data_IF_845562527517
#
_entry.id   IF_845562527517
#
_cell.length_a   1.000
_cell.length_b   1.000
_cell.length_c   1.000
_cell.angle_alpha   90.00
_cell.angle_beta   90.00
_cell.angle_gamma   90.00
#
_symmetry.space_group_name_H-M   'P 1'
#
loop_
_entity.id
_entity.type
_entity.pdbx_description
1 polymer ?
#
# COMPACT_ATOMS: atom_id res chain seq x y z
N UNK A 1 -3.60 10.64 -32.14
CA UNK A 1 -4.66 10.14 -32.33
C UNK A 1 -5.57 10.37 -31.23
N UNK A 2 -6.84 11.53 -31.71
CA UNK A 2 -7.81 12.23 -30.19
C UNK A 2 -8.24 10.76 -30.01
N UNK A 3 -8.14 9.97 -28.67
CA UNK A 3 -9.74 9.33 -28.36
C UNK A 3 -10.53 9.65 -27.26
N UNK A 4 -11.75 9.25 -27.45
CA UNK A 4 -12.29 10.04 -27.01
C UNK A 4 -13.12 9.18 -26.29
N UNK A 5 -13.39 8.99 -24.94
CA UNK A 5 -13.58 8.15 -23.61
C UNK A 5 -15.00 8.52 -23.20
N UNK A 6 -15.92 8.55 -24.22
CA UNK A 6 -17.34 8.96 -23.39
C UNK A 6 -17.93 7.99 -23.18
N UNK A 7 -17.63 6.70 -22.71
CA UNK A 7 -18.88 5.42 -22.42
C UNK A 7 -17.88 4.61 -21.81
N UNK A 8 -17.28 4.13 -20.34
CA UNK A 8 -17.03 3.05 -19.67
C UNK A 8 -18.78 2.42 -18.71
N UNK A 9 -19.71 2.27 -19.75
CA UNK A 9 -20.50 1.40 -19.08
C UNK A 9 -19.84 0.20 -18.60
N UNK A 10 -20.56 -0.43 -17.20
CA UNK A 10 -19.87 -1.74 -16.58
C UNK A 10 -20.24 -3.04 -17.71
N UNK A 11 -19.20 -3.50 -17.88
CA UNK A 11 -19.08 -4.90 -18.80
C UNK A 11 -20.08 -5.86 -17.67
N UNK A 12 -20.77 -6.40 -17.44
CA UNK A 12 -21.76 -7.37 -17.37
C UNK A 12 -20.94 -8.91 -17.76
N UNK A 13 -20.99 -9.38 -15.82
CA UNK A 13 -20.80 -10.73 -15.74
C UNK A 13 -21.27 -11.43 -16.77
N UNK A 14 -20.12 -12.06 -16.80
CA UNK A 14 -19.82 -14.09 -17.38
C UNK A 14 -19.41 -14.51 -16.10
N UNK A 15 -20.53 -15.26 -15.86
CA UNK A 15 -20.13 -16.32 -14.68
C UNK A 15 -20.09 -17.50 -15.33
N UNK A 16 -18.55 -18.07 -15.26
CA UNK A 16 -18.21 -19.63 -15.51
C UNK A 16 -18.12 -20.04 -14.19
N UNK A 17 -18.86 -21.00 -13.58
CA UNK A 17 -18.57 -21.48 -12.28
C UNK A 17 -17.71 -22.93 -13.02
N UNK A 18 -16.54 -23.02 -11.75
CA UNK A 18 -15.57 -24.04 -11.87
C UNK A 18 -15.93 -24.68 -10.09
N UNK A 19 -16.99 -26.11 -10.28
CA UNK A 19 -17.04 -26.75 -8.90
C UNK A 19 -15.73 -27.05 -8.08
N UNK A 20 -15.51 -26.38 -6.93
CA UNK A 20 -14.60 -26.88 -5.89
C UNK A 20 -14.75 -28.19 -5.65
N UNK A 21 -13.51 -28.85 -5.82
CA UNK A 21 -13.73 -30.22 -5.82
C UNK A 21 -12.78 -30.20 -4.08
N UNK A 22 -13.41 -30.54 -3.37
CA UNK A 22 -12.70 -31.23 -1.61
C UNK A 22 -11.80 -31.81 -1.69
N UNK A 23 -10.64 -31.24 -1.04
CA UNK A 23 -9.61 -32.20 -0.62
C UNK A 23 -9.86 -32.94 0.18
N UNK A 24 -9.09 -34.43 0.40
CA UNK A 24 -9.75 -35.11 1.52
C UNK A 24 -8.73 -34.14 2.84
N UNK A 25 -8.94 -34.91 4.23
CA UNK A 25 -8.14 -34.69 5.09
C UNK A 25 -6.79 -35.19 5.54
N UNK A 26 -5.81 -34.01 5.23
CA UNK A 26 -4.29 -34.88 5.51
C UNK A 26 -4.56 -35.99 6.97
N UNK A 27 -3.76 -37.31 6.94
CA UNK A 27 -3.29 -38.20 8.33
C UNK A 27 -2.66 -36.74 9.47
N UNK A 28 -2.86 -37.04 10.57
CA UNK A 28 -2.08 -36.58 11.82
C UNK A 28 -1.15 -37.60 11.97
N UNK A 29 -0.16 -36.83 11.82
CA UNK A 29 1.50 -37.01 12.46
C UNK A 29 1.60 -37.38 14.04
N UNK A 30 1.47 -38.50 14.54
CA UNK A 30 2.31 -38.35 15.90
C UNK A 30 3.62 -37.61 16.47
N UNK A 31 3.27 -37.33 17.40
CA UNK A 31 4.67 -36.36 17.72
C UNK A 31 5.36 -37.21 19.26
N UNK A 32 6.28 -38.28 18.74
CA UNK A 32 6.89 -39.11 19.56
C UNK A 32 7.88 -37.67 19.84
N UNK A 33 8.58 -38.23 21.24
CA UNK A 33 9.14 -37.41 22.71
C UNK A 33 10.53 -36.70 21.94
N UNK A 34 11.03 -35.70 22.98
CA UNK A 34 11.93 -35.26 22.66
C UNK A 34 12.21 -34.74 23.85
N UNK A 35 13.09 -35.57 24.45
CA UNK A 35 13.89 -35.52 25.65
C UNK A 35 14.07 -33.97 26.54
N UNK A 36 13.73 -34.44 27.74
CA UNK A 36 13.49 -32.91 29.09
C UNK A 36 15.00 -32.55 29.17
N UNK A 37 15.14 -31.15 29.04
CA UNK A 37 16.24 -30.38 28.91
C UNK A 37 16.01 -29.66 30.47
N UNK A 38 16.41 -29.58 31.88
CA UNK A 38 15.40 -29.49 32.64
C UNK A 38 16.03 -27.41 33.37
N UNK A 39 15.20 -26.95 33.56
CA UNK A 39 15.48 -25.35 33.80
C UNK A 39 14.13 -24.79 33.63
N UNK A 40 13.40 -24.31 34.73
CA UNK A 40 11.97 -23.90 34.98
C UNK A 40 11.84 -22.88 33.52
N UNK A 41 10.97 -24.02 32.73
CA UNK A 41 10.58 -23.07 31.21
C UNK A 41 9.39 -23.61 31.16
N UNK A 42 8.30 -22.82 30.91
CA UNK A 42 6.51 -23.68 30.75
C UNK A 42 6.66 -24.52 29.37
N UNK A 43 6.16 -25.60 29.44
CA UNK A 43 6.10 -26.54 28.31
C UNK A 43 5.54 -25.25 27.03
N UNK A 44 5.93 -26.34 25.91
CA UNK A 44 5.43 -25.25 24.59
C UNK A 44 4.37 -25.55 24.54
N UNK A 45 3.64 -26.18 24.99
CA UNK A 45 1.72 -26.29 25.14
C UNK A 45 1.15 -25.22 26.11
N UNK A 46 1.67 -25.12 27.37
CA UNK A 46 0.92 -23.88 28.11
C UNK A 46 1.50 -22.84 27.40
N UNK A 47 2.72 -21.85 26.19
CA UNK A 47 3.03 -20.80 25.89
C UNK A 47 2.19 -20.70 24.69
N UNK A 48 1.54 -22.07 23.86
CA UNK A 48 0.70 -22.01 22.53
C UNK A 48 -0.32 -21.75 23.56
N UNK A 49 -0.92 -22.27 23.88
CA UNK A 49 -2.09 -22.04 25.32
C UNK A 49 -2.54 -20.86 25.44
N UNK A 50 -1.03 -19.99 26.40
CA UNK A 50 -1.26 -18.99 26.78
C UNK A 50 -1.54 -17.93 25.55
N UNK A 51 -0.97 -17.99 24.18
CA UNK A 51 -1.26 -17.08 23.14
C UNK A 51 -2.16 -17.15 22.95
N UNK A 52 -3.12 -18.54 22.17
CA UNK A 52 -4.41 -18.86 22.32
C UNK A 52 -5.53 -18.33 23.30
N UNK A 53 -5.17 -17.96 24.51
CA UNK A 53 -6.47 -17.33 25.62
C UNK A 53 -6.17 -15.78 25.18
N UNK A 54 -4.88 -15.55 25.06
CA UNK A 54 -5.02 -13.92 25.15
C UNK A 54 -5.58 -13.56 23.92
N UNK A 55 -5.45 -14.13 22.76
CA UNK A 55 -6.50 -14.01 21.56
C UNK A 55 -7.49 -14.44 21.46
N UNK A 56 -8.21 -15.44 22.32
CA UNK A 56 -9.80 -15.36 22.79
C UNK A 56 -9.93 -14.16 23.94
N UNK A 57 -9.36 -13.50 24.75
CA UNK A 57 -9.73 -13.14 25.47
C UNK A 57 -9.72 -11.44 24.30
N UNK A 58 -8.88 -10.89 23.12
CA UNK A 58 -9.05 -10.22 22.24
C UNK A 58 -10.24 -10.64 21.31
N UNK A 59 -10.62 -11.56 21.13
CA UNK A 59 -12.07 -11.90 20.68
C UNK A 59 -13.33 -11.95 21.21
N UNK A 60 -13.05 -12.03 22.64
CA UNK A 60 -14.22 -11.69 23.40
C UNK A 60 -14.59 -10.23 23.59
N UNK A 61 -13.69 -9.13 23.37
CA UNK A 61 -13.63 -8.29 23.38
C UNK A 61 -14.35 -7.27 21.96
N UNK A 62 -14.71 -8.42 21.22
CA UNK A 62 -15.79 -8.09 20.09
C UNK A 62 -14.62 -7.14 18.52
N UNK A 63 -13.35 -7.00 18.79
CA UNK A 63 -12.58 -6.31 18.08
C UNK A 63 -11.38 -7.07 16.89
N UNK A 64 -11.10 -8.09 17.46
CA UNK A 64 -10.98 -9.35 16.50
C UNK A 64 -11.98 -10.18 16.07
N UNK A 65 -12.20 -10.19 14.51
CA UNK A 65 -12.83 -11.11 13.61
C UNK A 65 -12.13 -11.91 13.27
N UNK A 66 -10.83 -12.41 13.03
CA UNK A 66 -10.28 -13.36 12.53
C UNK A 66 -8.99 -13.69 12.62
N UNK A 67 -8.17 -14.44 12.85
CA UNK A 67 -7.02 -14.10 12.61
C UNK A 67 -6.26 -15.32 12.19
N UNK A 68 -5.40 -15.43 11.33
CA UNK A 68 -4.70 -16.25 10.13
C UNK A 68 -2.91 -16.18 10.63
N UNK A 69 -2.66 -17.14 9.89
CA UNK A 69 -0.92 -17.56 10.31
C UNK A 69 -0.43 -17.83 8.92
N UNK A 70 0.57 -17.51 8.10
CA UNK A 70 0.86 -18.18 6.74
C UNK A 70 2.42 -18.56 7.00
N UNK A 71 2.93 -19.26 6.50
CA UNK A 71 4.64 -19.86 6.53
C UNK A 71 5.06 -19.04 5.02
N UNK A 72 5.78 -17.86 4.94
CA UNK A 72 6.44 -17.14 3.79
C UNK A 72 7.52 -18.09 3.40
N UNK A 73 8.64 -17.50 3.83
CA UNK A 73 9.55 -18.41 3.30
C UNK A 73 10.45 -18.66 4.75
N UNK A 74 11.45 -20.04 4.83
CA UNK A 74 12.60 -20.31 6.04
C UNK A 74 11.73 -20.17 6.77
N UNK A 75 12.16 -19.09 7.92
CA UNK A 75 11.41 -18.58 9.66
C UNK A 75 10.39 -17.29 9.61
N UNK A 76 10.13 -17.09 8.29
CA UNK A 76 9.54 -15.85 8.10
C UNK A 76 7.91 -15.97 8.40
N UNK A 77 7.34 -15.78 8.96
CA UNK A 77 5.88 -16.03 9.08
C UNK A 77 5.28 -14.49 8.95
N UNK A 78 4.13 -14.86 8.05
CA UNK A 78 2.83 -13.81 7.80
C UNK A 78 1.41 -13.60 8.97
N UNK A 79 1.15 -12.82 9.47
CA UNK A 79 -0.01 -13.31 10.43
C UNK A 79 -1.05 -11.89 9.86
N UNK A 80 -2.32 -12.00 9.37
CA UNK A 80 -3.70 -10.99 8.96
C UNK A 80 -4.27 -11.14 10.74
N UNK A 81 -4.54 -9.86 11.08
CA UNK A 81 -5.49 -9.77 12.08
C UNK A 81 -6.74 -8.90 11.86
N UNK A 82 -7.74 -9.18 11.31
CA UNK A 82 -9.11 -8.79 10.92
C UNK A 82 -10.48 -7.60 12.11
N UNK A 83 -9.99 -6.48 12.03
CA UNK A 83 -10.59 -5.51 13.34
C UNK A 83 -11.51 -4.93 12.80
N UNK A 84 -12.50 -4.70 13.95
CA UNK A 84 -13.50 -4.28 13.69
C UNK A 84 -12.93 -2.81 14.58
N UNK A 85 -13.23 -1.70 13.37
CA UNK A 85 -12.70 0.07 13.57
C UNK A 85 -13.64 1.13 13.87
N UNK A 86 -15.32 0.58 13.67
CA UNK A 86 -16.28 1.16 14.15
C UNK A 86 -17.26 0.69 13.67
N UNK A 87 -18.84 1.67 14.05
CA UNK A 87 -20.14 0.58 14.23
C UNK A 87 -20.21 -0.07 12.76
N UNK A 88 -20.14 0.35 11.66
CA UNK A 88 -20.69 -0.25 9.98
C UNK A 88 -20.09 -1.48 9.94
N UNK A 89 -20.69 -2.54 9.32
CA UNK A 89 -20.46 -3.76 8.76
C UNK A 89 -19.18 -3.37 8.14
N UNK A 90 -18.68 -2.51 7.50
CA UNK A 90 -17.59 -2.79 6.77
C UNK A 90 -16.26 -1.67 7.24
N UNK A 91 -16.99 -1.49 8.46
CA UNK A 91 -15.80 -0.72 9.47
C UNK A 91 -14.82 -1.32 9.96
N UNK A 92 -13.98 -2.25 8.83
CA UNK A 92 -12.93 -3.59 8.96
C UNK A 92 -11.69 -3.14 8.65
N UNK A 93 -10.96 -3.06 9.24
CA UNK A 93 -9.23 -3.24 8.73
C UNK A 93 -8.78 -4.50 8.74
N UNK A 94 -7.64 -4.84 8.25
CA UNK A 94 -6.50 -5.92 8.59
C UNK A 94 -5.68 -5.52 8.85
N UNK A 95 -4.73 -6.11 10.15
CA UNK A 95 -3.43 -5.56 10.46
C UNK A 95 -3.01 -6.77 9.90
N UNK A 96 -1.37 -6.57 9.48
CA UNK A 96 -0.91 -7.23 8.54
C UNK A 96 0.56 -7.23 9.91
N UNK A 97 1.10 -8.64 10.73
CA UNK A 97 2.63 -8.71 10.92
C UNK A 97 3.63 -9.26 10.09
N UNK A 98 4.52 -8.90 9.82
CA UNK A 98 5.70 -10.34 9.14
C UNK A 98 6.99 -10.32 10.00
N UNK A 99 7.38 -11.39 10.84
CA UNK A 99 8.58 -11.74 11.52
C UNK A 99 8.86 -12.94 10.89
N UNK A 100 10.17 -13.26 11.89
CA UNK A 100 10.62 -14.32 12.12
C UNK A 100 9.96 -15.03 13.44
N UNK A 101 10.06 -16.44 13.41
CA UNK A 101 9.80 -17.10 14.19
C UNK A 101 10.38 -18.42 14.75
N UNK A 102 10.74 -18.68 15.93
CA UNK A 102 11.53 -20.05 16.62
C UNK A 102 10.77 -21.30 16.15
N UNK A 103 9.75 -20.85 16.41
CA UNK A 103 8.59 -22.24 16.02
C UNK A 103 7.46 -21.61 15.57
N UNK A 104 6.77 -22.21 14.67
CA UNK A 104 5.12 -21.50 14.26
C UNK A 104 4.59 -21.00 15.32
N UNK A 105 4.02 -19.68 15.40
CA UNK A 105 3.11 -19.12 16.56
C UNK A 105 4.25 -18.56 17.39
N UNK A 106 5.64 -18.40 17.46
CA UNK A 106 6.27 -18.18 18.33
C UNK A 106 7.55 -16.82 17.83
N UNK A 107 7.03 -15.76 17.96
CA UNK A 107 7.82 -14.73 16.87
C UNK A 107 9.09 -14.59 17.81
N UNK A 108 10.50 -14.60 17.12
CA UNK A 108 11.40 -13.88 17.46
C UNK A 108 11.24 -12.69 18.18
N UNK A 109 11.79 -12.12 19.27
CA UNK A 109 11.77 -11.07 19.78
C UNK A 109 12.52 -10.21 18.82
N UNK A 110 11.82 -8.58 18.38
CA UNK A 110 12.74 -7.87 17.77
C UNK A 110 12.79 -6.25 18.75
N UNK A 111 13.89 -5.58 18.46
CA UNK A 111 13.70 -4.60 19.32
C UNK A 111 13.19 -3.23 18.50
N UNK A 112 13.34 -3.34 16.95
CA UNK A 112 13.30 -2.42 15.80
C UNK A 112 11.79 -3.07 15.04
N UNK A 113 11.10 -1.88 14.88
CA UNK A 113 9.39 -1.99 14.17
C UNK A 113 9.12 -0.78 13.21
N UNK A 114 8.33 -1.48 12.18
CA UNK A 114 8.31 -0.89 10.80
C UNK A 114 6.40 -0.96 11.11
N UNK A 115 5.91 0.49 10.62
CA UNK A 115 4.43 -0.34 10.20
C UNK A 115 3.96 0.62 8.91
N UNK A 116 3.57 -0.35 8.26
CA UNK A 116 3.42 0.43 6.64
C UNK A 116 1.77 0.79 6.33
N UNK A 117 1.74 1.73 5.79
CA UNK A 117 0.22 2.40 4.66
C UNK A 117 0.62 2.44 3.44
N UNK A 118 -0.19 1.11 2.55
CA UNK A 118 -0.34 1.21 1.49
C UNK A 118 -1.34 2.32 0.60
N UNK A 119 -0.70 2.55 -0.76
CA UNK A 119 -1.57 3.35 -1.56
C UNK A 119 -2.97 3.09 -2.46
N UNK A 120 -3.23 3.79 -3.34
CA UNK A 120 -4.65 3.47 -4.15
C UNK A 120 -4.55 2.42 -4.39
N UNK A 121 -5.35 1.59 -4.76
CA UNK A 121 -5.75 0.45 -5.42
C UNK A 121 -5.05 -1.34 -4.82
N UNK A 122 -4.21 -1.22 -3.97
CA UNK A 122 -3.52 -2.11 -3.50
C UNK A 122 -3.45 -2.55 -2.23
N UNK A 123 -3.51 -3.68 -1.83
CA UNK A 123 -3.32 -3.72 -0.19
C UNK A 123 -1.63 -4.14 0.08
N UNK A 124 -2.04 -4.19 1.68
CA UNK A 124 -0.79 -4.50 2.26
C UNK A 124 0.40 -5.72 1.42
N UNK A 125 -0.82 -6.44 1.20
CA UNK A 125 0.17 -7.55 0.60
C UNK A 125 0.72 -7.35 -1.07
N UNK A 126 -0.28 -6.59 -1.92
CA UNK A 126 0.11 -6.29 -3.25
C UNK A 126 1.35 -5.36 -2.93
N UNK A 127 1.03 -4.46 -1.87
CA UNK A 127 2.22 -3.42 -2.51
C UNK A 127 3.55 -4.02 -1.42
N UNK A 128 3.39 -4.41 -0.38
CA UNK A 128 4.86 -4.54 0.34
C UNK A 128 5.53 -6.47 0.35
N UNK A 129 3.86 -7.37 0.00
CA UNK A 129 4.68 -8.25 0.12
C UNK A 129 4.57 -8.87 -1.65
N UNK A 130 4.34 -8.36 -2.58
CA UNK A 130 3.81 -8.52 -3.93
C UNK A 130 4.46 -10.31 -4.38
N UNK A 131 5.58 -10.65 -4.02
CA UNK A 131 6.62 -11.60 -4.45
C UNK A 131 5.81 -12.89 -4.08
N UNK A 132 4.78 -12.60 -2.84
CA UNK A 132 4.08 -13.74 -2.11
C UNK A 132 2.91 -13.78 -3.52
N UNK A 133 2.33 -12.92 -4.17
CA UNK A 133 1.56 -13.37 -5.38
C UNK A 133 1.88 -13.81 -7.09
N UNK A 134 2.94 -14.11 -6.92
CA UNK A 134 3.88 -14.32 -8.38
C UNK A 134 4.59 -15.58 -8.19
N UNK A 135 4.69 -16.29 -9.05
CA UNK A 135 5.57 -17.82 -8.96
C UNK A 135 7.63 -17.03 -9.93
N UNK A 136 7.21 -15.76 -10.20
CA UNK A 136 8.07 -15.09 -11.33
C UNK A 136 9.42 -14.99 -10.58
N UNK A 137 9.19 -14.30 -9.22
CA UNK A 137 10.27 -14.05 -8.39
C UNK A 137 10.53 -15.09 -7.60
N UNK A 138 12.09 -14.89 -6.24
CA UNK A 138 11.94 -15.35 -5.05
C UNK A 138 10.78 -14.92 -3.87
N UNK A 139 10.26 -15.90 -3.06
CA UNK A 139 9.08 -15.60 -2.53
C UNK A 139 10.08 -14.46 -1.48
N UNK A 140 11.03 -14.26 -0.90
CA UNK A 140 11.23 -13.00 -0.50
C UNK A 140 11.76 -11.56 -1.10
N UNK A 141 11.11 -11.77 -2.19
CA UNK A 141 12.02 -10.33 -2.75
C UNK A 141 10.41 -9.54 -3.02
N UNK A 142 10.26 -8.98 -1.94
CA UNK A 142 9.45 -8.00 -1.33
C UNK A 142 10.00 -7.46 0.23
N UNK A 143 9.87 -5.83 0.07
CA UNK A 143 10.15 -5.37 1.64
C UNK A 143 9.63 -5.71 3.18
N UNK A 144 8.80 -6.34 2.79
CA UNK A 144 8.24 -6.28 4.43
C UNK A 144 9.07 -8.30 4.75
N UNK A 145 8.93 -8.84 3.89
CA UNK A 145 9.94 -10.17 4.13
C UNK A 145 11.56 -9.54 4.41
N UNK A 146 12.01 -9.14 3.43
CA UNK A 146 13.11 -8.65 3.38
C UNK A 146 13.66 -7.71 5.17
N UNK A 147 13.07 -7.12 5.55
CA UNK A 147 13.34 -6.24 6.33
C UNK A 147 12.70 -7.24 7.86
N UNK A 148 12.17 -8.53 7.95
CA UNK A 148 11.72 -9.58 8.81
C UNK A 148 12.67 -10.26 8.97
N UNK A 149 13.43 -10.74 7.94
CA UNK A 149 14.93 -11.38 7.61
C UNK A 149 15.90 -10.73 8.01
N UNK A 150 15.83 -9.28 8.05
CA UNK A 150 16.87 -8.81 8.68
C UNK A 150 16.59 -8.13 10.87
N UNK A 151 15.49 -8.95 11.38
CA UNK A 151 15.64 -9.41 12.38
C UNK A 151 14.57 -8.26 13.04
N UNK A 152 13.55 -7.55 11.72
CA UNK A 152 12.92 -6.01 12.40
C UNK A 152 11.05 -7.05 12.46
N UNK A 153 10.29 -6.54 13.31
CA UNK A 153 9.35 -6.58 13.79
C UNK A 153 7.92 -5.75 12.57
N UNK A 154 7.78 -5.84 11.25
CA UNK A 154 7.42 -5.69 10.86
C UNK A 154 5.82 -5.92 10.45
N UNK A 155 5.03 -4.36 10.59
CA UNK A 155 3.64 -4.17 10.91
C UNK A 155 2.75 -3.51 9.39
N UNK A 156 1.51 -3.65 9.25
CA UNK A 156 1.07 -2.83 8.10
C UNK A 156 -0.55 -3.25 8.53
N UNK A 157 -1.11 -2.21 7.34
CA UNK A 157 -2.87 -2.29 7.36
C UNK A 157 -3.38 -2.10 6.27
N UNK A 158 -4.57 -3.14 5.94
CA UNK A 158 -5.21 -2.75 4.86
C UNK A 158 -6.34 -1.88 5.25
N UNK A 159 -6.62 -1.00 4.45
CA UNK A 159 -7.26 0.33 4.86
C UNK A 159 -8.73 -0.32 4.41
N UNK A 160 -9.61 0.45 5.19
CA UNK A 160 -11.44 0.02 5.16
C UNK A 160 -11.55 -0.84 3.59
N UNK A 161 -11.67 -0.17 2.65
CA UNK A 161 -12.11 0.13 1.41
C UNK A 161 -11.72 -1.37 0.77
N UNK A 162 -10.20 -1.39 1.23
CA UNK A 162 -9.94 -3.08 0.68
C UNK A 162 -10.74 -3.85 0.82
N UNK A 163 -11.58 -4.20 2.45
CA UNK A 163 -12.61 -5.06 2.64
C UNK A 163 -13.71 -4.75 2.56
N UNK A 164 -14.01 -4.20 1.44
CA UNK A 164 -15.84 -3.62 0.55
C UNK A 164 -15.89 -5.13 0.08
N UNK A 165 -17.07 -6.09 0.30
CA UNK A 165 -17.04 -7.39 -1.19
C UNK A 165 -17.38 -6.48 -2.23
N UNK A 166 -17.02 -7.60 -3.27
CA UNK A 166 -17.28 -6.93 -4.68
C UNK A 166 -18.44 -6.99 -4.88
N UNK A 167 -19.55 -7.52 -4.57
CA UNK A 167 -21.17 -7.57 -4.94
C UNK A 167 -21.58 -6.27 -4.55
N UNK A 168 -20.77 -5.39 -3.86
CA UNK A 168 -21.16 -3.94 -3.25
C UNK A 168 -22.18 -3.07 -4.31
N UNK A 169 -23.57 -2.73 -4.06
CA UNK A 169 -23.74 -1.69 -5.12
C UNK A 169 -23.95 -0.39 -4.74
N UNK A 170 -24.15 -0.39 -3.44
CA UNK A 170 -24.16 1.35 -2.53
C UNK A 170 -23.04 1.65 -2.04
N UNK A 171 -22.24 2.92 -2.53
CA UNK A 171 -21.60 3.09 -1.33
C UNK A 171 -21.64 4.42 -0.65
N UNK A 172 -22.71 4.58 -0.40
CA UNK A 172 -22.94 5.41 0.55
C UNK A 172 -22.34 5.26 2.33
N UNK A 173 -21.95 4.23 2.84
CA UNK A 173 -21.73 4.36 3.97
C UNK A 173 -19.78 4.72 3.26
N UNK A 174 -19.10 4.70 2.20
CA UNK A 174 -18.46 5.67 2.22
C UNK A 174 -17.78 6.83 2.62
N UNK A 175 -19.52 7.38 2.50
CA UNK A 175 -19.12 9.15 2.60
C UNK A 175 -18.25 9.33 3.44
N UNK A 176 -18.33 8.93 4.57
CA UNK A 176 -17.24 9.00 6.14
C UNK A 176 -16.14 8.93 5.76
N UNK A 177 -15.17 7.82 4.78
CA UNK A 177 -13.82 7.40 4.72
C UNK A 177 -13.38 8.33 3.98
N UNK A 178 -12.96 9.15 4.60
CA UNK A 178 -11.98 10.39 4.04
C UNK A 178 -10.60 10.46 4.89
N UNK A 179 -9.48 11.27 4.93
CA UNK A 179 -7.87 10.99 5.40
C UNK A 179 -8.20 11.04 6.59
N UNK A 180 -9.07 11.46 7.37
CA UNK A 180 -9.07 11.61 9.00
C UNK A 180 -9.71 10.08 9.20
N UNK A 181 -10.22 9.42 8.98
CA UNK A 181 -10.62 8.10 9.01
C UNK A 181 -10.23 7.52 8.99
N UNK A 182 -9.19 7.44 7.78
CA UNK A 182 -7.99 6.27 7.64
C UNK A 182 -6.82 6.75 8.62
N UNK A 183 -6.64 7.76 9.20
CA UNK A 183 -5.42 8.55 9.61
C UNK A 183 -5.82 7.87 11.35
N UNK A 184 -7.05 7.74 11.70
CA UNK A 184 -7.50 7.08 13.03
C UNK A 184 -7.53 6.07 13.22
N UNK A 185 -7.41 4.68 11.91
CA UNK A 185 -7.31 3.61 11.67
C UNK A 185 -6.13 3.51 11.78
N UNK A 186 -4.93 3.69 11.29
CA UNK A 186 -3.82 3.84 11.34
C UNK A 186 -3.42 3.97 12.65
N UNK A 187 -3.75 5.05 13.28
CA UNK A 187 -3.64 5.01 14.38
C UNK A 187 -3.78 3.69 15.96
N UNK A 188 -5.28 3.33 15.19
CA UNK A 188 -5.46 2.18 15.88
C UNK A 188 -4.93 1.46 15.95
N UNK A 189 -4.03 0.76 14.27
CA UNK A 189 -3.40 -0.10 13.97
C UNK A 189 -1.99 0.10 14.70
N UNK A 190 -1.68 0.62 14.47
CA UNK A 190 -0.31 1.29 15.49
C UNK A 190 -0.30 0.90 17.01
N UNK A 191 -1.35 1.14 17.81
CA UNK A 191 -1.61 1.03 18.98
C UNK A 191 -1.51 -0.21 19.23
N UNK A 192 -2.22 -1.07 18.39
CA UNK A 192 -2.46 -2.39 18.46
C UNK A 192 -1.66 -3.04 18.40
N UNK A 193 0.20 -2.94 17.37
CA UNK A 193 0.64 -3.75 17.03
C UNK A 193 2.31 -3.42 18.32
N UNK A 194 2.03 -2.29 18.73
CA UNK A 194 2.70 -1.71 19.82
C UNK A 194 2.21 -3.09 21.58
N UNK A 195 1.00 -3.03 21.31
CA UNK A 195 0.54 -4.26 22.31
C UNK A 195 0.81 -5.94 21.67
N UNK A 196 0.98 -6.12 21.17
CA UNK A 196 1.03 -7.34 20.42
C UNK A 196 2.50 -7.14 20.83
N UNK A 197 3.54 -6.48 20.45
CA UNK A 197 4.83 -6.08 20.22
C UNK A 197 5.01 -6.45 22.06
N UNK A 198 4.04 -6.38 23.06
CA UNK A 198 4.64 -6.02 24.07
C UNK A 198 4.20 -7.36 24.91
N UNK A 199 3.12 -7.90 24.23
CA UNK A 199 2.60 -9.20 25.13
C UNK A 199 3.78 -10.46 24.12
N UNK A 200 4.01 -10.40 22.90
CA UNK A 200 4.86 -10.99 22.14
C UNK A 200 6.74 -10.83 22.85
N UNK A 201 7.11 -9.87 23.53
CA UNK A 201 7.94 -9.76 23.91
C UNK A 201 9.21 -8.79 23.46
N UNK A 202 8.50 -8.43 22.66
CA UNK A 202 9.09 -7.28 21.25
C UNK A 202 9.35 -5.59 22.27
N UNK A 203 8.66 -5.31 23.50
CA UNK A 203 8.79 -4.60 23.96
C UNK A 203 7.72 -3.09 23.39
N UNK A 204 7.40 -2.60 24.04
CA UNK A 204 6.27 -1.41 23.56
C UNK A 204 7.24 -0.26 23.00
N UNK A 205 8.09 -0.16 22.57
CA UNK A 205 8.67 0.60 21.61
C UNK A 205 7.61 1.36 20.66
N UNK A 206 8.54 2.45 20.24
CA UNK A 206 7.77 3.29 19.26
C UNK A 206 8.09 2.68 17.54
N UNK A 207 7.08 2.74 16.68
CA UNK A 207 7.33 2.23 15.58
C UNK A 207 7.78 3.00 14.07
N UNK A 208 8.73 2.77 13.66
CA UNK A 208 9.07 3.70 11.90
C UNK A 208 7.81 3.32 11.10
N UNK A 209 6.91 4.82 10.40
CA UNK A 209 6.28 4.48 9.97
C UNK A 209 6.13 5.06 8.14
N UNK A 210 5.89 4.04 7.29
CA UNK A 210 5.93 4.22 6.29
C UNK A 210 4.83 4.51 5.48
N UNK A 211 4.38 5.65 4.57
CA UNK A 211 3.41 5.21 3.70
C UNK A 211 3.46 5.50 2.04
N UNK A 212 3.26 5.07 1.44
CA UNK A 212 3.91 4.48 0.23
C UNK A 212 2.46 5.20 -0.64
N UNK A 213 2.68 6.37 -1.57
CA UNK A 213 1.84 6.80 -2.62
C UNK A 213 0.45 7.07 -1.62
N UNK A 214 -0.76 7.21 -1.97
CA UNK A 214 -1.80 7.71 -1.06
C UNK A 214 -1.88 7.21 0.16
N UNK A 215 -1.29 6.12 0.73
CA UNK A 215 -0.92 5.87 1.93
C UNK A 215 0.36 6.93 3.01
N UNK A 216 1.17 7.38 1.87
CA UNK A 216 2.09 8.47 2.33
C UNK A 216 1.40 10.14 3.37
N UNK A 217 -0.19 10.30 2.05
CA UNK A 217 -1.03 11.62 2.63
C UNK A 217 -1.73 11.02 3.63
N UNK A 218 -2.02 9.41 4.00
CA UNK A 218 -3.11 9.46 5.03
C UNK A 218 -2.33 9.10 6.47
N UNK A 219 -0.59 9.04 6.00
CA UNK A 219 0.38 8.81 7.46
C UNK A 219 0.99 10.71 7.91
N UNK A 220 0.76 11.38 6.55
CA UNK A 220 1.01 12.76 6.96
C UNK A 220 0.05 13.13 7.37
N UNK A 221 -1.71 12.55 7.48
CA UNK A 221 -2.48 13.10 8.14
C UNK A 221 -3.06 12.11 9.68
N UNK A 222 -2.04 11.41 10.01
CA UNK A 222 -1.97 10.66 11.22
C UNK A 222 -0.76 11.49 12.36
N UNK A 223 0.28 11.22 11.10
CA UNK A 223 1.47 12.34 11.86
C UNK A 223 0.79 14.09 12.28
N UNK A 224 0.01 14.72 11.68
CA UNK A 224 -0.78 15.54 12.31
C UNK A 224 -1.27 15.17 13.47
N UNK A 225 -2.32 15.13 13.69
CA UNK A 225 -2.57 14.07 15.06
C UNK A 225 -1.91 13.67 16.31
N UNK A 226 -1.22 12.77 15.82
CA UNK A 226 0.02 12.49 16.84
C UNK A 226 1.15 13.58 17.13
N UNK A 227 1.66 14.86 16.30
CA UNK A 227 1.61 15.99 17.06
C UNK A 227 1.32 16.56 18.28
N UNK A 228 0.00 16.31 17.91
CA UNK A 228 -0.72 16.88 19.27
C UNK A 228 -0.79 16.26 20.43
N UNK A 229 -0.28 14.88 20.04
CA UNK A 229 -0.55 13.84 21.67
C UNK A 229 0.64 14.48 22.55
N UNK A 230 0.50 13.94 23.83
CA UNK A 230 1.35 14.08 24.81
C UNK A 230 3.08 12.75 24.30
N UNK A 231 3.78 13.19 24.57
CA UNK A 231 4.80 12.64 23.79
C UNK A 231 4.63 11.10 24.44
N UNK A 232 4.35 10.81 25.31
CA UNK A 232 4.47 9.07 26.16
C UNK A 232 2.77 8.77 25.40
N UNK A 233 1.87 9.06 24.51
CA UNK A 233 1.16 8.14 24.10
C UNK A 233 1.47 8.11 22.72
N UNK A 234 3.15 9.20 21.95
CA UNK A 234 3.05 8.91 20.20
C UNK A 234 3.66 7.33 20.21
N UNK A 235 3.26 7.42 18.78
CA UNK A 235 3.19 5.95 18.42
C UNK A 235 4.94 5.37 17.22
N UNK A 236 5.00 6.97 17.10
CA UNK A 236 6.10 6.94 15.38
C UNK A 236 7.26 7.70 16.07
N UNK A 237 8.74 6.81 15.91
CA UNK A 237 9.79 6.77 16.22
C UNK A 237 10.48 7.75 14.72
N UNK A 238 10.28 7.64 14.01
CA UNK A 238 10.67 7.94 12.45
C UNK A 238 9.52 7.66 11.35
N UNK A 239 9.95 8.78 10.86
CA UNK A 239 8.57 9.08 9.47
C UNK A 239 9.42 8.96 8.48
N UNK A 240 8.65 8.50 7.07
CA UNK A 240 8.98 7.33 5.69
C UNK A 240 7.81 7.71 4.54
N UNK A 241 7.53 8.80 4.50
CA UNK A 241 6.70 9.06 3.66
C UNK A 241 7.43 8.61 2.30
N UNK A 242 6.84 7.96 1.10
CA UNK A 242 7.46 7.18 -0.06
C UNK A 242 6.35 7.77 -1.03
N UNK A 243 7.39 8.07 -2.03
CA UNK A 243 6.99 9.05 -3.69
C UNK A 243 5.76 9.45 -3.38
N UNK A 244 5.28 10.48 -2.78
CA UNK A 244 4.33 10.92 -2.73
C UNK A 244 4.91 11.91 -1.29
N UNK A 245 4.15 13.07 -1.48
CA UNK A 245 3.86 14.42 -0.18
C UNK A 245 2.57 14.78 -0.05
N UNK A 246 2.38 16.01 0.51
CA UNK A 246 1.10 15.90 1.29
C UNK A 246 0.95 17.84 0.44
N UNK A 247 1.78 18.46 0.20
CA UNK A 247 1.89 19.82 -1.14
C UNK A 247 2.86 19.83 -1.39
N UNK A 248 2.56 20.40 -2.99
CA UNK A 248 3.44 20.86 -3.68
C UNK A 248 4.24 22.13 -3.85
N UNK A 249 5.51 22.20 -3.73
CA UNK A 249 6.05 22.94 -3.90
C UNK A 249 5.75 24.11 -4.93
N UNK A 250 6.40 25.22 -5.10
CA UNK A 250 6.77 26.21 -6.22
C UNK A 250 6.74 25.61 -7.62
N UNK A 251 7.98 24.74 -7.32
CA UNK A 251 8.88 23.88 -8.44
C UNK A 251 7.86 22.81 -9.26
N UNK A 252 7.04 22.29 -8.61
CA UNK A 252 5.66 21.73 -8.84
C UNK A 252 4.45 22.23 -9.89
N UNK A 253 4.61 23.28 -9.45
CA UNK A 253 3.40 24.29 -9.87
C UNK A 253 1.90 23.93 -10.92
N UNK A 254 2.77 23.06 -12.11
CA UNK A 254 1.82 22.20 -13.06
C UNK A 254 1.20 21.13 -12.46
N UNK A 255 2.17 20.07 -11.64
CA UNK A 255 1.20 19.63 -10.62
C UNK A 255 0.24 20.34 -9.99
N UNK A 256 0.28 21.16 -9.30
CA UNK A 256 -0.12 21.65 -8.08
C UNK A 256 -1.92 22.30 -8.96
N UNK A 257 -1.62 22.80 -10.04
CA UNK A 257 -2.93 23.22 -10.80
C UNK A 257 -3.85 21.83 -11.08
N UNK A 258 -2.80 21.21 -11.73
CA UNK A 258 -3.46 19.69 -11.77
C UNK A 258 -4.01 19.05 -10.88
N UNK A 259 -3.77 18.91 -9.42
CA UNK A 259 -4.46 18.72 -8.44
C UNK A 259 -5.19 19.38 -7.78
N UNK A 260 -5.30 20.93 -8.11
CA UNK A 260 -6.45 21.70 -7.97
C UNK A 260 -7.77 21.39 -8.85
N UNK A 261 -7.24 20.97 -10.48
CA UNK A 261 -8.33 20.44 -11.12
C UNK A 261 -9.15 19.14 -10.22
N UNK A 262 -8.34 18.70 -10.31
CA UNK A 262 -8.92 17.32 -9.75
C UNK A 262 -9.84 17.18 -8.56
N UNK A 263 -9.21 18.35 -7.84
CA UNK A 263 -9.97 18.53 -7.05
C UNK A 263 -11.08 18.82 -6.96
N UNK A 264 -11.41 20.11 -7.69
CA UNK A 264 -13.22 20.58 -7.82
C UNK A 264 -13.77 19.84 -8.39
N UNK A 265 -13.36 19.08 -9.13
CA UNK A 265 -13.90 18.01 -10.50
C UNK A 265 -14.42 16.59 -9.63
N UNK A 266 -13.64 16.56 -8.78
CA UNK A 266 -14.14 15.21 -7.58
C UNK A 266 -15.21 15.74 -5.95
N UNK A 267 -15.12 17.18 -5.82
CA UNK A 267 -15.68 17.31 -5.25
C UNK A 267 -17.56 18.03 -5.46
N UNK A 268 -17.61 18.40 -7.21
CA UNK A 268 -18.57 17.88 -7.91
C UNK A 268 -19.41 16.09 -7.80
N UNK A 269 -18.29 15.59 -7.91
CA UNK A 269 -18.34 14.12 -8.24
C UNK A 269 -19.22 13.48 -6.80
N UNK A 270 -18.44 14.15 -5.88
CA UNK A 270 -18.93 13.95 -4.22
C UNK A 270 -20.06 14.10 -3.70
N UNK A 271 -20.80 15.75 -4.63
CA UNK A 271 -21.89 16.29 -4.24
C UNK A 271 -22.81 15.70 -4.96
N UNK A 272 -22.76 15.35 -6.06
CA UNK A 272 -23.56 13.78 -6.82
C UNK A 272 -23.55 12.11 -5.95
N UNK A 273 -22.91 12.39 -5.17
CA UNK A 273 -23.14 11.25 -3.97
C UNK A 273 -22.03 10.13 -4.82
N UNK A 274 -21.41 9.81 -5.52
CA UNK A 274 -19.87 9.57 -5.83
C UNK A 274 -18.87 9.30 -4.77
N UNK A 275 -19.10 8.20 -4.21
CA UNK A 275 -18.26 7.83 -2.59
C UNK A 275 -16.97 6.68 -3.21
N UNK A 276 -17.44 5.82 -4.59
CA UNK A 276 -16.48 5.21 -4.74
C UNK A 276 -15.73 5.36 -5.89
N UNK A 277 -14.51 5.47 -6.15
CA UNK A 277 -13.47 5.59 -7.50
C UNK A 277 -12.65 6.06 -7.16
N UNK A 278 -11.36 5.69 -8.24
CA UNK A 278 -10.21 6.63 -8.62
C UNK A 278 -9.82 7.51 -9.09
N UNK A 279 -8.91 8.34 -9.22
CA UNK A 279 -8.69 9.55 -10.29
C UNK A 279 -9.04 9.29 -11.77
N UNK A 280 -9.10 8.08 -12.36
CA UNK A 280 -9.99 7.54 -13.12
C UNK A 280 -11.32 7.20 -13.36
N UNK A 281 -11.89 7.80 -12.17
CA UNK A 281 -13.21 7.26 -12.38
C UNK A 281 -13.89 5.75 -11.38
N UNK A 282 -14.91 5.53 -11.67
CA UNK A 282 -15.43 4.52 -10.65
C UNK A 282 -15.57 3.27 -11.26
N UNK A 283 -15.22 2.56 -10.33
CA UNK A 283 -14.52 0.99 -10.67
C UNK A 283 -13.27 1.06 -11.53
N UNK A 284 -12.32 2.33 -11.13
CA UNK A 284 -10.84 1.65 -11.62
C UNK A 284 -10.54 0.62 -11.62
N UNK A 285 -9.97 0.80 -10.44
CA UNK A 285 -9.80 -0.72 -9.58
C UNK A 285 -9.97 -2.17 -10.39
N UNK A 286 -11.40 -2.48 -10.59
CA UNK A 286 -11.76 -3.20 -11.27
C UNK A 286 -11.22 -3.38 -12.91
N UNK A 287 -10.85 -2.24 -13.35
CA UNK A 287 -10.30 -2.10 -14.77
C UNK A 287 -9.56 -2.32 -14.55
N UNK A 288 -8.20 -2.30 -13.67
CA UNK A 288 -6.57 -2.40 -13.84
C UNK A 288 -6.70 -4.01 -13.24
N UNK A 289 -7.22 -4.77 -12.37
CA UNK A 289 -7.51 -5.72 -11.96
C UNK A 289 -7.55 -6.78 -13.49
N UNK A 290 -8.76 -6.38 -13.78
CA UNK A 290 -9.13 -7.41 -15.29
C UNK A 290 -8.09 -7.13 -16.47
N UNK A 291 -7.73 -5.96 -16.58
CA UNK A 291 -6.28 -5.87 -17.27
C UNK A 291 -5.33 -6.73 -17.21
N UNK A 292 -4.58 -6.83 -15.65
CA UNK A 292 -4.15 -7.66 -15.53
C UNK A 292 -4.29 -8.85 -14.98
N UNK A 293 -5.60 -9.80 -14.99
CA UNK A 293 -6.09 -10.86 -15.49
C UNK A 293 -6.20 -11.45 -16.76
N UNK A 294 -6.21 -10.64 -17.97
CA UNK A 294 -6.12 -10.66 -19.14
C UNK A 294 -4.85 -10.95 -19.98
N UNK A 295 -3.98 -9.74 -19.32
CA UNK A 295 -2.75 -9.64 -19.57
C UNK A 295 -1.90 -11.41 -19.28
N UNK A 296 -2.65 -12.08 -18.45
CA UNK A 296 -1.77 -13.06 -17.30
C UNK A 296 -2.69 -14.69 -18.07
N UNK A 297 -3.67 -14.37 -19.01
CA UNK A 297 -4.66 -15.70 -19.06
C UNK A 297 -4.41 -15.53 -20.70
N UNK A 298 -5.02 -14.11 -21.49
CA UNK A 298 -5.13 -13.78 -22.40
C UNK A 298 -4.28 -13.22 -23.26
N UNK A 299 -2.86 -13.41 -23.25
CA UNK A 299 -1.74 -12.02 -23.34
C UNK A 299 -1.72 -11.80 -25.16
N UNK A 300 -2.43 -12.71 -25.74
CA UNK A 300 -2.40 -12.49 -27.36
C UNK A 300 -3.54 -12.13 -28.13
N UNK A 301 -4.30 -11.98 -26.61
CA UNK A 301 -6.28 -11.04 -27.28
C UNK A 301 -5.94 -10.15 -27.45
N UNK A 302 -6.37 -9.38 -28.44
CA UNK A 302 -6.80 -7.94 -28.50
C UNK A 302 -7.65 -7.57 -27.70
N UNK A 303 -7.65 -6.51 -26.83
CA UNK A 303 -8.62 -6.16 -26.03
C UNK A 303 -10.25 -5.36 -26.94
N UNK A 304 -11.02 -5.92 -26.21
CA UNK A 304 -12.58 -5.15 -27.03
C UNK A 304 -12.31 -3.76 -26.76
N UNK A 305 -13.59 -3.31 -27.33
CA UNK A 305 -13.77 -1.81 -27.34
C UNK A 305 -14.49 -1.80 -25.69
N UNK A 306 -14.05 -0.63 -25.14
CA UNK A 306 -13.44 0.47 -24.99
C UNK A 306 -12.32 0.91 -24.87
N UNK A 307 -11.23 -0.14 -24.90
CA UNK A 307 -10.10 -0.09 -24.73
C UNK A 307 -9.49 -0.33 -25.56
N UNK A 308 -8.32 0.21 -25.64
CA UNK A 308 -7.58 0.32 -27.30
C UNK A 308 -7.24 -0.77 -27.49
N UNK A 309 -7.22 -1.38 -28.99
CA UNK A 309 -7.30 -2.32 -29.68
C UNK A 309 -5.97 -2.98 -29.50
N UNK A 310 -5.29 -3.28 -28.68
CA UNK A 310 -3.67 -3.91 -28.57
C UNK A 310 -3.87 -5.29 -27.30
N UNK A 311 -3.06 -6.26 -27.70
CA UNK A 311 -2.94 -7.40 -26.93
C UNK A 311 -3.07 -6.92 -25.70
N UNK A 312 -3.27 -7.86 -25.31
CA UNK A 312 -3.91 -7.59 -23.32
C UNK A 312 -2.53 -7.52 -23.02
N UNK A 313 -0.96 -8.39 -23.14
CA UNK A 313 -0.19 -7.99 -22.75
C UNK A 313 0.78 -6.94 -22.44
N UNK A 314 0.05 -5.95 -24.14
CA UNK A 314 0.57 -4.96 -24.43
C UNK A 314 -0.24 -3.61 -23.40
N UNK A 315 -1.69 -4.30 -23.68
CA UNK A 315 -2.41 -2.96 -22.91
C UNK A 315 -1.71 -2.93 -21.26
N UNK A 316 -0.99 -4.52 -20.54
CA UNK A 316 -0.70 -4.30 -19.06
C UNK A 316 0.87 -3.50 -18.96
N UNK A 317 1.55 -3.82 -20.09
CA UNK A 317 2.61 -2.94 -19.86
C UNK A 317 2.62 -0.97 -20.26
N UNK A 318 1.58 -1.18 -20.74
CA UNK A 318 1.38 0.39 -21.39
C UNK A 318 0.51 1.38 -20.09
N UNK A 319 -0.44 -0.04 -18.68
CA UNK A 319 -0.62 0.39 -17.83
C UNK A 319 0.48 1.20 -16.98
N UNK A 320 1.44 0.11 -16.93
CA UNK A 320 2.82 0.50 -15.67
C UNK A 320 3.28 1.61 -16.58
N UNK A 321 3.64 1.50 -17.79
CA UNK A 321 5.10 2.70 -18.02
C UNK A 321 3.97 3.68 -19.03
N UNK A 322 3.05 4.46 -19.12
CA UNK A 322 2.28 5.26 -19.40
C UNK A 322 1.26 5.33 -18.78
N UNK A 323 1.14 5.08 -17.29
CA UNK A 323 0.35 5.06 -16.17
C UNK A 323 -0.31 6.81 -16.13
N UNK A 324 0.06 7.58 -16.30
CA UNK A 324 -0.63 9.21 -16.61
C UNK A 324 -1.76 9.24 -17.68
N UNK A 325 -1.47 8.64 -18.64
CA UNK A 325 -1.86 8.63 -19.73
C UNK A 325 -2.99 8.04 -19.92
N UNK A 326 -3.64 6.87 -18.81
CA UNK A 326 -4.61 6.07 -18.64
C UNK A 326 -5.83 6.77 -17.44
N UNK A 327 -4.95 7.37 -16.84
CA UNK A 327 -5.19 7.93 -15.30
C UNK A 327 -5.95 9.63 -15.19
N UNK A 328 -5.13 9.99 -17.04
CA UNK A 328 -6.01 11.55 -16.92
C UNK A 328 -7.46 11.24 -17.66
N UNK A 329 -8.13 11.65 -17.70
CA UNK A 329 -9.72 12.02 -18.47
C UNK A 329 -8.91 13.07 -19.22
N UNK A 330 -8.65 12.94 -20.65
CA UNK A 330 -8.80 13.71 -21.59
C UNK A 330 -10.30 14.54 -21.36
N UNK A 331 -11.39 14.62 -21.16
CA UNK A 331 -12.42 15.16 -20.62
C UNK A 331 -12.22 16.34 -19.99
N UNK A 332 -11.46 16.32 -19.19
CA UNK A 332 -10.80 17.52 -17.82
C UNK A 332 -9.70 18.46 -18.39
N UNK A 333 -9.42 18.60 -19.95
CA UNK A 333 -8.45 19.09 -20.08
C UNK A 333 -7.23 18.66 -19.06
N UNK A 334 -6.96 17.65 -19.16
CA UNK A 334 -5.72 17.26 -18.26
C UNK A 334 -4.74 17.30 -19.00
N UNK A 335 -3.41 17.95 -18.87
CA UNK A 335 -2.48 18.00 -20.45
C UNK A 335 -1.65 17.01 -20.27
N UNK A 336 -1.54 15.57 -20.82
CA UNK A 336 -1.08 14.46 -20.69
C UNK A 336 0.51 14.76 -21.37
N UNK A 337 1.14 15.99 -21.64
CA UNK A 337 2.08 16.16 -22.23
C UNK A 337 3.24 16.42 -20.84
N UNK A 338 2.65 16.80 -19.71
CA UNK A 338 3.62 17.02 -18.23
C UNK A 338 3.56 15.42 -17.82
N UNK A 339 4.64 14.77 -17.62
CA UNK A 339 4.75 13.34 -16.91
C UNK A 339 5.04 13.68 -15.56
N UNK A 340 3.75 13.25 -15.00
CA UNK A 340 3.24 13.32 -13.74
C UNK A 340 4.03 12.26 -13.12
N UNK A 341 4.06 11.04 -13.27
CA UNK A 341 4.48 9.99 -12.89
C UNK A 341 3.94 8.47 -13.51
N UNK A 342 4.90 7.48 -13.67
CA UNK A 342 4.07 5.98 -14.42
C UNK A 342 4.37 5.11 -13.15
N UNK A 343 3.80 3.98 -12.94
CA UNK A 343 3.70 2.54 -11.96
C UNK A 343 5.59 2.05 -12.07
N UNK A 344 5.72 1.69 -13.74
CA UNK A 344 7.11 1.08 -13.74
C UNK A 344 7.38 1.59 -15.15
N UNK A 345 8.86 2.01 -14.93
CA UNK A 345 9.84 1.80 -16.29
C UNK A 345 9.36 1.61 -17.05
N UNK A 346 9.39 1.84 -18.85
CA UNK A 346 9.24 1.30 -19.97
C UNK A 346 10.04 2.11 -20.63
N UNK A 347 10.74 1.25 -21.63
CA UNK A 347 11.55 1.65 -23.34
C UNK A 347 10.73 0.96 -24.19
N UNK A 348 10.17 2.28 -24.63
CA UNK A 348 9.38 2.32 -25.85
C UNK A 348 10.04 2.06 -27.05
N UNK A 349 9.35 1.19 -28.01
CA UNK A 349 10.04 0.77 -29.13
C UNK A 349 9.91 2.04 -30.10
N UNK A 350 10.32 1.33 -31.41
CA UNK A 350 9.66 2.19 -33.00
C UNK A 350 8.09 2.46 -32.79
N UNK A 351 7.92 1.07 -32.48
CA UNK A 351 6.20 0.90 -32.65
C UNK A 351 5.05 1.67 -32.02
N UNK A 352 5.88 2.48 -30.62
CA UNK A 352 5.17 3.66 -29.98
C UNK A 352 4.69 2.55 -28.28
N UNK A 353 5.52 1.14 -28.65
CA UNK A 353 4.47 0.29 -27.31
C UNK A 353 5.62 0.30 -26.11
N UNK A 354 5.46 -0.36 -25.25
CA UNK A 354 7.15 -0.22 -24.20
C UNK A 354 7.02 -1.48 -23.99
N UNK A 355 8.38 -2.17 -23.26
CA UNK A 355 8.37 -3.20 -22.63
C UNK A 355 9.02 -2.74 -21.21
N UNK A 356 8.85 -3.30 -20.04
CA UNK A 356 9.24 -3.13 -19.07
C UNK A 356 10.61 -3.29 -18.38
N UNK A 357 11.23 -2.39 -17.25
CA UNK A 357 12.56 -2.31 -17.88
C UNK A 357 13.02 -3.02 -16.04
N UNK A 358 12.44 -2.73 -14.84
CA UNK A 358 13.01 -3.08 -14.11
C UNK A 358 12.23 -4.48 -13.07
N UNK A 359 11.10 -4.75 -13.69
CA UNK A 359 10.01 -5.77 -13.31
C UNK A 359 9.86 -6.46 -14.58
N UNK A 360 10.06 -7.97 -14.30
CA UNK A 360 9.25 -8.99 -15.52
C UNK A 360 7.81 -8.59 -15.45
N UNK A 361 7.46 -8.78 -16.95
CA UNK A 361 5.74 -8.81 -17.46
C UNK A 361 4.63 -9.39 -15.88
N UNK A 362 5.05 -10.76 -15.96
CA UNK A 362 4.37 -12.02 -15.43
C UNK A 362 4.28 -11.16 -13.58
N UNK A 363 5.49 -11.12 -13.41
CA UNK A 363 4.94 -10.10 -11.91
C UNK A 363 4.74 -9.06 -11.78
N UNK A 364 4.39 -8.09 -12.68
CA UNK A 364 3.85 -6.54 -13.10
C UNK A 364 1.86 -7.34 -13.50
N UNK A 365 2.00 -7.73 -14.29
CA UNK A 365 0.78 -8.49 -14.07
C UNK A 365 -0.03 -9.27 -13.37
N UNK A 366 0.43 -10.00 -12.12
CA UNK A 366 0.29 -10.66 -11.02
C UNK A 366 -0.05 -9.16 -9.55
N UNK A 367 0.51 -8.48 -10.14
CA UNK A 367 0.29 -7.25 -9.29
C UNK A 367 -0.91 -6.06 -9.36
N UNK A 368 -0.75 -6.03 -10.97
CA UNK A 368 -2.19 -5.78 -11.72
C UNK A 368 -3.06 -6.20 -11.19
N UNK A 369 -3.52 -7.69 -11.33
CA UNK A 369 -4.12 -8.79 -11.05
C UNK A 369 -4.86 -8.90 -9.33
N UNK A 370 -3.93 -8.17 -8.56
CA UNK A 370 -4.25 -8.46 -7.23
C UNK A 370 -5.05 -6.62 -6.58
N UNK A 371 -4.89 -5.95 -7.74
CA UNK A 371 -5.64 -4.65 -7.65
C UNK A 371 -7.18 -4.77 -6.92
N UNK A 372 -7.35 -4.23 -5.74
CA UNK A 372 -8.90 -3.66 -5.33
C UNK A 372 -9.77 -3.04 -6.06
N UNK A 373 -11.25 -3.78 -6.13
CA UNK A 373 -11.97 -3.29 -7.39
C UNK A 373 -12.48 -1.56 -6.55
N UNK A 374 -11.94 -1.24 -5.31
CA UNK A 374 -13.26 -0.24 -4.69
C UNK A 374 -11.78 0.94 -4.08
N UNK A 375 -12.24 1.77 -3.72
CA UNK A 375 -11.38 2.83 -2.97
C UNK A 375 -12.39 4.23 -2.69
N UNK A 376 -12.17 4.35 -1.81
CA UNK A 376 -12.53 5.71 -1.21
C UNK A 376 -12.62 6.95 -1.69
N UNK A 377 -13.49 7.50 -2.90
CA UNK A 377 -13.28 8.61 -3.15
C UNK A 377 -12.91 9.82 -2.47
N UNK A 378 -13.62 9.90 -0.84
CA UNK A 378 -13.68 11.24 -0.59
C UNK A 378 -12.28 11.25 0.22
N UNK A 379 -11.73 10.54 0.98
CA UNK A 379 -10.22 10.13 0.64
C UNK A 379 -9.25 10.90 -0.49
N UNK A 380 -9.08 10.79 -1.65
CA UNK A 380 -8.53 10.72 -2.61
C UNK A 380 -8.88 12.07 -3.03
N UNK A 381 -10.40 12.63 -3.13
CA UNK A 381 -10.79 14.46 -2.92
C UNK A 381 -10.00 15.37 -2.51
N UNK A 382 -10.11 14.72 -0.77
CA UNK A 382 -9.37 15.45 0.01
C UNK A 382 -7.99 15.31 -0.09
N UNK A 383 -7.26 14.51 -0.15
CA UNK A 383 -5.72 14.21 -0.77
C UNK A 383 -5.51 15.04 -2.07
N UNK A 384 -6.27 15.16 -2.74
CA UNK A 384 -5.91 16.48 -4.28
C UNK A 384 -6.29 17.63 -3.40
N UNK A 385 -6.88 18.01 -2.66
CA UNK A 385 -7.20 19.28 -1.85
C UNK A 385 -5.82 19.50 -1.20
N UNK A 386 -5.29 19.12 -0.43
CA UNK A 386 -4.34 19.07 0.25
C UNK A 386 -3.37 19.47 -0.85
N UNK A 387 -2.82 18.34 -1.71
CA UNK A 387 -1.82 19.13 -2.93
C UNK A 387 -1.64 19.80 -3.47
N UNK A 388 -3.01 20.41 -3.61
CA UNK A 388 -3.33 21.77 -4.18
C UNK A 388 -3.32 23.21 -3.60
N UNK A 389 -2.91 22.61 -1.69
CA UNK A 389 -2.98 23.84 -1.05
C UNK A 389 -4.02 24.24 -0.80
N UNK A 390 -5.39 23.87 -0.64
CA UNK A 390 -6.56 24.27 -0.06
C UNK A 390 -6.69 24.11 1.51
N UNK A 391 -6.81 25.78 1.75
CA UNK A 391 -6.47 25.74 3.00
C UNK A 391 -8.14 25.91 3.96
N UNK A 392 -8.03 25.19 5.16
CA UNK A 392 -8.83 25.41 6.21
C UNK A 392 -9.18 23.24 5.87
N UNK A 393 -8.78 22.47 5.87
CA UNK A 393 -8.14 21.01 5.87
C UNK A 393 -7.50 21.07 7.11
N UNK A 394 -8.18 20.08 7.98
CA UNK A 394 -7.50 19.78 9.46
C UNK A 394 -6.35 18.45 9.30
N UNK A 395 -5.99 18.41 8.37
CA UNK A 395 -4.88 17.24 8.18
C UNK A 395 -3.59 17.82 8.09
N UNK A 396 -3.34 19.26 7.79
CA UNK A 396 -1.56 20.00 7.84
C UNK A 396 -1.57 20.94 8.65
N UNK A 397 -2.37 21.24 9.41
CA UNK A 397 -2.70 22.51 10.67
C UNK A 397 -1.47 22.43 11.52
N UNK A 398 -0.79 20.88 11.89
CA UNK A 398 -0.07 20.78 13.26
C UNK A 398 1.43 20.04 12.52
N UNK A 399 1.58 19.41 11.41
CA UNK A 399 2.58 19.52 10.21
C UNK A 399 3.76 19.75 10.91
N UNK A 400 4.18 21.22 11.27
CA UNK A 400 5.19 21.96 11.75
C UNK A 400 5.59 21.33 13.33
N UNK A 401 5.09 21.04 14.11
CA UNK A 401 4.96 20.08 14.95
C UNK A 401 5.52 19.22 14.83
N UNK A 402 5.24 17.97 13.82
CA UNK A 402 6.17 16.61 13.95
C UNK A 402 7.47 17.04 14.00
N UNK A 403 8.88 16.18 14.65
CA UNK A 403 10.30 16.73 14.93
C UNK A 403 10.36 15.43 15.22
N UNK A 404 10.14 14.35 14.83
CA UNK A 404 10.70 12.63 14.79
C UNK A 404 11.69 12.87 13.39
N UNK A 405 12.88 12.09 13.41
CA UNK A 405 13.52 11.94 11.98
C UNK A 405 12.62 11.89 10.74
N UNK A 406 13.14 12.09 10.05
CA UNK A 406 12.32 11.69 8.61
C UNK A 406 13.31 11.20 7.17
N UNK A 407 12.74 10.58 6.55
CA UNK A 407 13.51 9.94 5.40
C UNK A 407 12.26 10.24 4.17
N UNK A 408 12.83 10.88 3.22
CA UNK A 408 12.18 11.02 2.26
C UNK A 408 12.00 9.97 0.69
N UNK A 409 11.66 9.01 0.42
CA UNK A 409 11.71 8.10 -0.77
C UNK A 409 11.27 8.41 -1.86
N UNK A 410 11.74 8.50 -3.08
CA UNK A 410 11.03 9.10 -4.29
C UNK A 410 12.00 8.49 -5.25
N UNK A 411 11.09 7.75 -6.25
CA UNK A 411 11.51 7.19 -7.61
C UNK A 411 11.41 8.33 -8.86
N UNK A 412 12.29 8.50 -9.54
CA UNK A 412 12.65 9.76 -10.52
C UNK A 412 11.72 9.53 -11.56
N UNK A 413 10.71 8.67 -12.06
CA UNK A 413 9.67 8.59 -13.30
C UNK A 413 8.29 8.58 -12.27
N UNK A 414 8.65 8.37 -10.48
CA UNK A 414 7.17 8.82 -9.97
C UNK A 414 6.86 9.88 -9.61
N UNK A 415 6.73 10.16 -8.33
CA UNK A 415 6.23 11.42 -8.21
C UNK A 415 7.51 12.40 -7.99
N UNK A 416 8.91 11.30 -7.73
CA UNK A 416 10.10 11.70 -7.33
C UNK A 416 10.23 12.99 -6.65
N UNK A 417 10.74 14.44 -6.70
CA UNK A 417 11.53 15.35 -6.02
C UNK A 417 9.88 15.90 -5.59
N UNK A 418 9.21 15.58 -6.20
CA UNK A 418 7.73 16.55 -5.93
C UNK A 418 6.95 16.58 -4.32
N UNK A 419 7.49 15.61 -4.14
CA UNK A 419 7.38 15.20 -2.12
C UNK A 419 8.34 16.06 -1.39
N UNK A 420 9.79 16.17 -1.96
CA UNK A 420 10.47 17.01 -0.95
C UNK A 420 9.86 17.80 -0.54
N UNK A 421 9.27 18.97 -0.99
CA UNK A 421 9.19 20.42 -0.51
C UNK A 421 8.16 19.89 0.62
N UNK A 422 7.19 18.99 0.96
CA UNK A 422 6.74 18.48 2.05
C UNK A 422 7.27 17.87 3.19
N UNK A 423 8.67 16.81 3.28
CA UNK A 423 9.21 17.34 4.35
C UNK A 423 10.58 18.13 4.94
N UNK A 424 10.85 19.39 3.91
CA UNK A 424 11.56 20.19 4.17
C UNK A 424 11.16 21.11 4.15
N UNK A 425 9.75 21.28 3.76
CA UNK A 425 9.17 22.87 4.23
C UNK A 425 7.87 22.59 4.74
N UNK A 426 7.06 21.68 4.62
CA UNK A 426 5.74 22.12 5.42
C UNK A 426 6.09 21.16 7.01
N UNK A 427 6.89 20.36 6.97
CA UNK A 427 7.27 19.23 7.98
C UNK A 427 7.94 20.12 9.28
N UNK A 428 7.82 19.62 10.59
CA UNK A 428 9.02 20.62 11.45
C UNK A 428 9.94 20.08 12.15
N UNK A 429 10.43 19.04 11.32
CA UNK A 429 11.92 17.94 11.27
C UNK A 429 13.12 18.81 11.48
N UNK A 430 13.77 18.57 12.27
CA UNK A 430 15.64 19.47 11.58
C UNK A 430 16.30 17.67 11.05
N UNK A 431 15.70 16.67 11.65
CA UNK A 431 16.43 16.01 10.81
C UNK A 431 15.68 14.77 9.63
N UNK A 432 16.44 16.29 8.56
CA UNK A 432 15.25 15.45 7.33
C UNK A 432 16.35 14.74 6.36
N UNK A 433 16.31 13.53 5.92
CA UNK A 433 17.11 12.61 5.24
C UNK A 433 16.20 12.55 3.56
N UNK A 434 16.88 12.64 2.28
CA UNK A 434 16.26 12.50 1.15
C UNK A 434 16.86 11.07 0.17
N UNK A 435 15.99 10.69 -0.18
CA UNK A 435 16.36 9.14 -0.94
C UNK A 435 15.64 9.44 -2.33
N UNK A 436 16.26 9.96 -3.53
CA UNK A 436 15.63 9.86 -4.88
C UNK A 436 16.71 8.96 -5.44
N UNK A 437 15.85 7.89 -5.99
CA UNK A 437 16.08 6.65 -7.11
C UNK A 437 15.75 7.18 -8.19
N UNK A 438 17.10 7.46 -8.92
CA UNK A 438 17.32 8.26 -10.45
C UNK A 438 18.30 7.70 -11.22
N UNK A 439 18.18 6.63 -12.04
CA UNK A 439 18.63 6.34 -12.86
C UNK A 439 19.48 6.35 -14.35
N UNK A 440 19.22 7.37 -15.08
CA UNK A 440 19.03 8.65 -15.68
C UNK A 440 19.07 9.95 -15.88
N UNK A 441 19.71 10.27 -16.85
CA UNK A 441 19.24 11.51 -16.34
C UNK A 441 17.91 12.43 -16.74
N UNK A 442 17.49 13.79 -16.72
CA UNK A 442 16.31 14.31 -15.96
C UNK A 442 15.49 14.03 -17.80
N UNK A 443 16.34 14.06 -18.83
CA UNK A 443 15.22 14.12 -20.15
C UNK A 443 15.36 12.68 -19.97
N UNK A 444 15.87 11.32 -19.48
CA UNK A 444 15.08 9.78 -19.79
C UNK A 444 14.19 9.81 -18.53
N UNK A 445 13.33 10.66 -17.71
CA UNK A 445 12.71 10.67 -16.45
C UNK A 445 11.42 9.89 -16.88
N UNK A 446 11.02 9.20 -18.48
CA UNK A 446 9.90 8.51 -18.98
C UNK A 446 10.26 6.87 -18.12
N UNK A 447 11.41 6.87 -19.02
CA UNK A 447 12.05 5.75 -18.83
C UNK A 447 12.94 4.74 -17.50
N UNK A 448 12.89 6.23 -16.22
CA UNK A 448 13.68 5.96 -15.47
C UNK A 448 12.53 5.52 -14.03
N UNK A 449 13.02 4.74 -13.01
CA UNK A 449 12.69 3.87 -12.21
C UNK A 449 11.41 4.23 -11.39
N UNK A 450 10.15 3.65 -11.45
CA UNK A 450 8.64 4.27 -11.62
C UNK A 450 8.41 3.93 -10.03
N UNK A 451 7.33 4.29 -9.72
CA UNK A 451 6.23 4.44 -8.78
C UNK A 451 6.30 3.31 -8.01
N UNK A 452 5.94 2.12 -8.55
CA UNK A 452 5.80 0.66 -8.45
C UNK A 452 7.49 -0.07 -7.89
N UNK A 453 8.39 0.37 -9.17
CA UNK A 453 9.46 -0.13 -9.09
C UNK A 453 10.09 0.04 -7.85
N UNK A 454 9.96 0.72 -7.00
CA UNK A 454 10.48 0.94 -5.84
C UNK A 454 10.29 -0.32 -4.75
N UNK A 455 9.12 -0.86 -4.88
CA UNK A 455 8.90 -2.56 -4.50
C UNK A 455 8.90 -3.49 -4.84
N UNK A 456 8.46 -3.39 -6.57
CA UNK A 456 8.74 -4.69 -7.55
C UNK A 456 10.16 -5.31 -8.62
N UNK A 457 10.93 -4.02 -8.55
CA UNK A 457 11.78 -3.84 -9.16
C UNK A 457 13.02 -4.86 -8.69
N UNK A 458 13.60 -5.86 -9.71
CA UNK A 458 14.39 -6.56 -9.25
C UNK A 458 15.57 -5.61 -8.77
N UNK A 459 15.97 -4.72 -8.87
CA UNK A 459 17.12 -3.63 -8.02
C UNK A 459 16.77 -2.90 -6.96
N UNK A 460 14.81 -2.59 -6.81
CA UNK A 460 14.71 -2.60 -5.71
C UNK A 460 15.52 -2.68 -3.98
N UNK A 461 15.97 -3.89 -3.91
CA UNK A 461 16.49 -4.18 -2.36
C UNK A 461 18.03 -3.28 -2.37
N UNK A 462 18.30 -3.11 -3.44
CA UNK A 462 19.49 -2.70 -3.10
C UNK A 462 19.53 -1.01 -2.97
N UNK A 463 19.11 -0.58 -4.19
CA UNK A 463 18.25 1.12 -4.11
C UNK A 463 17.46 1.40 -3.01
N UNK A 464 16.33 1.05 -2.48
CA UNK A 464 15.55 1.19 -1.86
C UNK A 464 15.30 0.61 -0.43
N UNK A 465 15.56 -0.69 0.16
CA UNK A 465 14.86 -1.44 1.07
C UNK A 465 16.02 -1.36 1.85
N UNK A 466 17.56 -1.51 1.22
CA UNK A 466 18.44 -1.62 2.36
C UNK A 466 18.77 -0.34 2.60
N UNK A 467 18.58 1.20 1.53
CA UNK A 467 18.92 2.49 2.40
C UNK A 467 17.72 2.73 3.34
N UNK A 468 16.86 2.21 3.16
CA UNK A 468 15.16 2.29 3.90
C UNK A 468 16.00 1.33 5.87
N UNK A 469 16.32 0.32 5.52
CA UNK A 469 16.73 -0.88 6.65
C UNK A 469 17.91 0.05 7.64
N UNK A 470 19.01 0.99 7.07
CA UNK A 470 19.63 1.30 7.38
C UNK A 470 19.73 2.93 8.15
N UNK A 471 18.61 3.31 7.50
CA UNK A 471 18.03 4.25 8.04
C UNK A 471 17.29 4.51 9.18
N UNK A 472 16.20 3.27 9.37
CA UNK A 472 15.81 3.31 10.42
C UNK A 472 16.71 1.91 11.76
N UNK A 473 17.62 1.87 11.71
CA UNK A 473 18.47 1.59 11.90
C UNK A 473 19.17 2.26 12.60
N UNK A 474 19.47 3.49 12.50
CA UNK A 474 20.26 4.63 12.40
C UNK A 474 19.58 6.04 13.40
N UNK A 475 18.09 5.89 13.49
CA UNK A 475 17.22 6.54 14.54
C UNK A 475 16.04 5.51 14.64
#
# INVERSE_FOLDING_TARGET
MRFNIRHLLPLALMTFGCGAESLPPEAAVDAADVGTLGGQGQSMREVTQGSQALLSEFADARLLTSFEREQIVGDIAHYSIRVQVGPGANDVVVLHRVVREWLPWLPVRATDGAFFVHGDAWDFRGAFMASTLTQTVARDHSVAVYLAQQGMDVWGIDLRWTQVPEATQDFSFMKKWNLGTHAADVGAGLSLARTVRTLTGSGNGQLNLVGWSRGAQVTYAYMNEEARLPKGQRHVSGFIPVDLGVKFGPEAAQQREWACTRAQVGELLLAQGQYEGSLSGPGAGVTVRSVGQAAINLPDITAPTPLPALPFRQLGRLVGAATFSFLTDAANNINPSVPFYHFSAGRFGADGLPTLQYVNDRQFFDFLASAHPYQSFTEMVEGEQLLCGKKDLPYDDHLKDVKVPVLYVGAAGGFGAYGVHSVKQVLGSKDVSVRLVQLNADAGRLEDFGHADLWLGTNAKGLVWEPIYKWMKAH
#
